data_IF_209933495038
#
_entry.id   IF_209933495038
#
_cell.length_a   1.000
_cell.length_b   1.000
_cell.length_c   1.000
_cell.angle_alpha   90.00
_cell.angle_beta   90.00
_cell.angle_gamma   90.00
#
_symmetry.space_group_name_H-M   'P 1'
#
loop_
_entity.id
_entity.type
_entity.pdbx_description
1 polymer ?
#
# COMPACT_ATOMS: atom_id res chain seq x y z
N UNK A 1 -19.61 -29.54 36.09
CA UNK A 1 -19.38 -28.01 36.53
C UNK A 1 -18.49 -26.84 34.72
N UNK A 2 -19.11 -27.16 34.18
CA UNK A 2 -18.54 -26.22 32.67
C UNK A 2 -18.84 -24.89 33.36
N UNK A 3 -17.35 -23.73 33.24
CA UNK A 3 -17.53 -22.86 32.83
C UNK A 3 -17.65 -22.21 31.84
N UNK A 4 -18.68 -22.15 31.27
CA UNK A 4 -18.93 -20.79 30.07
C UNK A 4 -17.79 -19.73 30.45
N UNK A 5 -16.90 -19.59 29.40
CA UNK A 5 -16.38 -18.52 29.36
C UNK A 5 -17.07 -17.79 28.03
N UNK A 6 -18.35 -17.40 28.49
CA UNK A 6 -18.85 -15.81 27.48
C UNK A 6 -18.12 -15.13 27.31
N UNK A 7 -17.31 -14.48 26.36
CA UNK A 7 -16.76 -13.80 26.50
C UNK A 7 -17.12 -12.53 25.65
N UNK A 8 -17.40 -11.41 26.63
CA UNK A 8 -18.13 -10.31 26.96
C UNK A 8 -17.74 -9.34 25.95
N UNK A 9 -17.15 -9.88 24.34
CA UNK A 9 -16.64 -9.09 23.40
C UNK A 9 -17.34 -10.10 22.25
N UNK A 10 -18.00 -8.81 21.40
CA UNK A 10 -18.22 -9.38 19.99
C UNK A 10 -17.75 -9.21 18.98
N UNK A 11 -16.14 -9.23 19.04
CA UNK A 11 -14.76 -9.10 18.18
C UNK A 11 -14.43 -9.97 18.96
N UNK A 12 -13.56 -11.14 17.22
CA UNK A 12 -13.14 -12.16 17.71
C UNK A 12 -11.51 -11.60 18.14
N UNK A 13 -10.93 -12.21 18.69
CA UNK A 13 -9.59 -12.05 19.56
C UNK A 13 -8.37 -11.33 18.62
N UNK A 14 -8.10 -11.25 17.48
CA UNK A 14 -7.80 -10.29 16.68
C UNK A 14 -8.17 -9.05 16.78
N UNK A 15 -8.95 -8.82 16.03
CA UNK A 15 -9.96 -7.57 15.96
C UNK A 15 -10.27 -6.67 17.81
N UNK A 16 -9.91 -7.78 18.49
CA UNK A 16 -9.87 -7.09 20.06
C UNK A 16 -8.74 -6.64 20.12
N UNK A 17 -7.56 -6.95 20.25
CA UNK A 17 -6.25 -6.64 20.25
C UNK A 17 -6.10 -5.19 19.33
N UNK A 18 -6.42 -5.33 17.93
CA UNK A 18 -6.18 -4.32 17.26
C UNK A 18 -6.55 -2.62 17.51
N UNK A 19 -8.11 -3.32 18.07
CA UNK A 19 -8.48 -2.15 18.69
C UNK A 19 -8.16 -1.37 20.04
N UNK A 20 -7.61 -2.29 20.96
CA UNK A 20 -6.84 -1.98 21.79
C UNK A 20 -5.68 -1.26 21.65
N UNK A 21 -4.44 -1.45 21.05
CA UNK A 21 -3.68 -0.86 20.21
C UNK A 21 -3.88 0.33 19.75
N UNK A 22 -4.93 0.03 18.54
CA UNK A 22 -5.27 1.92 18.38
C UNK A 22 -5.66 2.68 19.65
N UNK A 23 -6.15 2.25 20.37
CA UNK A 23 -6.67 3.05 21.70
C UNK A 23 -5.75 3.32 22.18
N UNK A 24 -4.53 2.75 22.33
CA UNK A 24 -3.94 2.90 23.72
C UNK A 24 -2.81 3.76 23.26
N UNK A 25 -2.46 3.64 21.51
CA UNK A 25 -1.40 4.32 21.11
C UNK A 25 -2.21 6.05 20.72
N UNK A 26 -3.37 6.26 20.89
CA UNK A 26 -3.70 7.40 19.79
C UNK A 26 -4.31 8.04 21.34
N UNK A 27 -4.28 7.53 22.32
CA UNK A 27 -4.55 8.31 23.91
C UNK A 27 -2.87 8.82 24.08
N UNK A 28 -2.07 7.74 23.68
CA UNK A 28 -0.62 8.27 23.73
C UNK A 28 -0.16 9.24 22.85
N UNK A 29 -1.25 9.86 22.19
CA UNK A 29 -0.64 11.09 21.38
C UNK A 29 0.56 10.04 20.25
N UNK A 30 0.81 8.83 20.08
CA UNK A 30 1.48 8.22 18.80
C UNK A 30 1.78 8.39 17.88
N UNK A 31 -0.37 7.64 17.46
CA UNK A 31 -0.99 8.09 15.86
C UNK A 31 -2.03 9.19 16.22
N UNK A 32 -1.93 9.88 14.82
CA UNK A 32 -3.43 10.15 14.71
C UNK A 32 -4.08 9.28 13.36
N UNK A 33 -5.66 9.11 14.06
CA UNK A 33 -6.53 8.22 13.11
C UNK A 33 -6.59 8.63 11.85
N UNK A 34 -6.78 10.22 11.95
CA UNK A 34 -7.24 10.19 10.47
C UNK A 34 -6.32 10.25 9.80
N UNK A 35 -5.09 9.98 10.08
CA UNK A 35 -3.89 10.16 9.73
C UNK A 35 -3.91 8.35 8.98
N UNK A 36 -4.41 7.21 9.89
CA UNK A 36 -4.75 6.29 9.55
C UNK A 36 -5.72 5.66 8.25
N UNK A 37 -6.88 6.61 8.59
CA UNK A 37 -7.76 6.56 7.47
C UNK A 37 -7.38 7.00 6.22
N UNK A 38 -6.19 7.77 5.88
CA UNK A 38 -5.62 8.46 4.76
C UNK A 38 -5.08 7.57 3.77
N UNK A 39 -3.99 6.76 4.72
CA UNK A 39 -3.03 5.33 4.30
C UNK A 39 -3.79 4.23 3.90
N UNK A 40 -4.94 3.68 4.81
CA UNK A 40 -6.03 3.13 4.35
C UNK A 40 -6.59 3.26 3.15
N UNK A 41 -7.33 4.55 2.78
CA UNK A 41 -7.98 5.09 1.67
C UNK A 41 -6.44 5.08 0.45
N UNK A 42 -5.37 5.58 0.22
CA UNK A 42 -4.67 5.46 -0.38
C UNK A 42 -4.45 4.02 -1.03
N UNK A 43 -4.19 2.98 -0.59
CA UNK A 43 -4.01 1.84 -0.61
C UNK A 43 -5.34 1.05 -0.91
N UNK A 44 -6.39 1.73 -0.38
CA UNK A 44 -7.68 0.65 -1.17
C UNK A 44 -8.09 1.53 -2.36
N UNK A 45 -7.54 2.89 -2.31
CA UNK A 45 -8.70 3.42 -4.21
C UNK A 45 -7.66 3.97 -5.08
N UNK A 46 -6.23 4.51 -4.44
CA UNK A 46 -5.59 4.74 -5.51
C UNK A 46 -3.92 4.47 -5.38
N UNK A 47 -3.82 3.43 -5.07
CA UNK A 47 -2.62 2.89 -5.22
C UNK A 47 -3.05 1.13 -5.63
N UNK A 48 -2.87 0.83 -7.03
CA UNK A 48 -3.24 -0.47 -7.39
C UNK A 48 -2.71 -0.80 -9.13
N UNK A 49 -3.05 -1.56 -9.80
CA UNK A 49 -2.05 -2.49 -11.04
C UNK A 49 -2.24 -1.51 -11.88
N UNK A 50 -3.25 -0.74 -11.85
CA UNK A 50 -3.39 0.06 -13.03
C UNK A 50 -2.68 1.29 -13.18
N UNK A 51 -1.65 1.31 -12.39
CA UNK A 51 -0.42 2.43 -12.19
C UNK A 51 0.45 1.36 -13.18
N UNK A 52 0.72 0.24 -12.93
CA UNK A 52 1.54 -0.63 -13.83
C UNK A 52 1.38 -0.83 -15.40
N UNK A 53 -0.41 -1.00 -15.30
CA UNK A 53 -0.72 -0.86 -16.81
C UNK A 53 -0.50 0.12 -17.58
N UNK A 54 -0.38 1.37 -16.89
CA UNK A 54 -0.40 2.66 -17.76
C UNK A 54 1.51 3.06 -17.90
N UNK A 55 2.52 1.67 -17.47
CA UNK A 55 3.59 2.13 -17.45
C UNK A 55 3.64 1.44 -18.60
N UNK A 56 3.25 0.33 -18.34
CA UNK A 56 3.36 -1.12 -19.98
C UNK A 56 3.25 -0.55 -20.93
N UNK A 57 1.98 0.37 -21.18
CA UNK A 57 1.15 0.38 -22.42
C UNK A 57 1.85 1.62 -22.88
N UNK A 58 2.40 2.91 -22.26
CA UNK A 58 3.11 3.45 -22.45
C UNK A 58 4.56 3.19 -23.09
N UNK A 59 5.00 2.17 -22.54
CA UNK A 59 6.60 1.28 -23.13
C UNK A 59 6.06 0.94 -24.19
N UNK A 60 4.54 0.19 -24.72
CA UNK A 60 4.49 -0.02 -25.77
C UNK A 60 4.26 0.73 -27.14
N UNK A 61 3.89 2.09 -26.51
CA UNK A 61 3.35 3.36 -27.43
C UNK A 61 4.88 4.24 -27.96
N UNK A 62 5.80 4.24 -26.95
CA UNK A 62 7.03 5.13 -27.21
C UNK A 62 8.65 3.88 -27.00
N UNK A 63 9.09 3.87 -28.11
CA UNK A 63 10.18 3.22 -27.88
C UNK A 63 11.40 3.97 -26.88
N UNK A 64 11.31 5.29 -27.42
CA UNK A 64 12.31 6.01 -25.79
C UNK A 64 11.65 5.91 -24.24
N UNK A 65 10.78 5.92 -23.71
CA UNK A 65 10.33 5.17 -22.98
C UNK A 65 10.47 3.80 -22.76
N UNK A 66 10.53 3.37 -23.27
CA UNK A 66 10.66 2.09 -22.99
C UNK A 66 12.37 1.39 -22.85
N UNK A 67 13.41 2.37 -23.66
CA UNK A 67 14.59 2.16 -23.10
C UNK A 67 14.96 2.90 -22.15
N UNK A 68 14.26 4.02 -21.92
CA UNK A 68 14.60 4.98 -20.15
C UNK A 68 13.90 3.60 -19.42
N UNK A 69 13.02 2.64 -19.46
CA UNK A 69 12.58 1.92 -18.55
C UNK A 69 13.27 1.00 -18.22
N UNK A 70 14.25 -0.01 -19.34
CA UNK A 70 15.02 -0.32 -19.18
C UNK A 70 16.05 -0.34 -18.01
N UNK A 71 16.78 0.98 -18.66
CA UNK A 71 17.90 1.20 -17.86
C UNK A 71 18.14 2.12 -16.78
N UNK A 72 16.90 2.94 -16.45
CA UNK A 72 16.34 2.87 -14.90
C UNK A 72 14.95 3.19 -15.09
N UNK A 73 14.21 2.29 -14.40
CA UNK A 73 12.66 1.75 -13.80
C UNK A 73 12.56 2.84 -12.98
N UNK A 74 13.27 3.05 -12.22
CA UNK A 74 12.67 4.14 -10.98
C UNK A 74 12.53 5.68 -11.65
N UNK A 75 13.38 5.96 -12.34
CA UNK A 75 12.95 7.61 -12.92
C UNK A 75 12.14 7.36 -13.68
N UNK A 76 12.04 6.30 -14.59
CA UNK A 76 11.07 6.64 -15.84
C UNK A 76 9.47 6.40 -15.24
N UNK A 77 9.23 5.47 -14.08
CA UNK A 77 8.17 5.67 -13.60
C UNK A 77 7.62 6.56 -12.73
N UNK A 78 8.42 7.70 -11.91
CA UNK A 78 8.44 8.34 -11.18
C UNK A 78 8.22 9.85 -12.52
N UNK A 79 9.18 9.62 -13.66
CA UNK A 79 8.10 11.01 -14.49
C UNK A 79 6.52 10.40 -15.00
N UNK A 80 5.73 9.54 -13.97
CA UNK A 80 4.56 8.99 -14.50
C UNK A 80 3.59 9.66 -13.29
N UNK A 81 4.75 10.05 -12.27
CA UNK A 81 4.15 9.90 -10.58
C UNK A 81 4.03 8.93 -10.00
N UNK A 82 4.52 7.89 -10.34
CA UNK A 82 4.60 6.55 -9.61
C UNK A 82 6.01 6.85 -8.61
N UNK A 83 5.77 6.76 -7.34
CA UNK A 83 7.17 7.31 -6.50
C UNK A 83 6.50 6.37 -5.48
N UNK A 84 7.23 6.34 -4.05
CA UNK A 84 7.37 6.45 -3.02
C UNK A 84 7.29 4.71 -1.81
N UNK A 85 6.57 4.66 -0.94
CA UNK A 85 6.92 3.34 0.01
C UNK A 85 6.79 2.24 -0.82
N UNK A 86 7.96 1.19 -0.64
CA UNK A 86 8.03 -0.56 -0.92
C UNK A 86 8.81 -0.16 -2.93
N UNK A 87 8.38 0.83 -3.01
CA UNK A 87 8.70 1.89 -5.10
C UNK A 87 10.01 2.19 -4.89
N UNK A 88 10.99 2.26 -3.66
CA UNK A 88 12.24 3.23 -3.95
C UNK A 88 13.22 3.30 -4.93
N UNK A 89 13.28 1.39 -5.50
CA UNK A 89 13.96 1.15 -6.48
C UNK A 89 13.18 -0.17 -7.39
N UNK A 90 12.86 0.59 -8.16
CA UNK A 90 12.43 -0.39 -9.16
C UNK A 90 13.13 -0.77 -10.43
N UNK A 91 13.05 -2.28 -11.01
CA UNK A 91 13.28 -2.60 -11.88
C UNK A 91 12.85 -3.47 -12.79
N UNK A 92 12.48 -3.40 -14.07
CA UNK A 92 12.01 -3.46 -14.96
C UNK A 92 12.56 -4.87 -15.73
N UNK A 93 11.75 -6.10 -15.41
CA UNK A 93 11.98 -7.31 -16.42
C UNK A 93 11.61 -7.46 -17.92
N UNK A 94 11.78 -7.18 -18.74
CA UNK A 94 11.00 -7.46 -20.10
C UNK A 94 11.25 -8.75 -20.53
N UNK A 95 9.74 -9.06 -20.68
CA UNK A 95 9.46 -10.69 -21.30
C UNK A 95 10.23 -10.83 -22.96
N UNK A 96 10.40 -11.75 -23.29
CA UNK A 96 10.94 -12.44 -24.89
C UNK A 96 10.50 -13.19 -25.22
#
# INVERSE_FOLDING_TARGET
>A
MSHDHDHDNELDPFAARVRALETILTQKGLIDPAAIDVIVDTYETKIGPRNGARVVAKAWSDPGFADWLKLDATAAIESLGYTGRQGEHMQAVFNT
#
